data_IF_620548012632
#
_entry.id   IF_620548012632
#
_cell.length_a   1.000
_cell.length_b   1.000
_cell.length_c   1.000
_cell.angle_alpha   90.00
_cell.angle_beta   90.00
_cell.angle_gamma   90.00
#
_symmetry.space_group_name_H-M   'P 1'
#
loop_
_entity.id
_entity.type
_entity.pdbx_description
1 polymer ?
#
# COMPACT_ATOMS: atom_id res chain seq x y z
N UNK A 1 -23.71 9.92 7.40
CA UNK A 1 -24.96 9.60 7.37
C UNK A 1 -26.16 9.98 8.48
N UNK A 2 -27.33 9.77 7.90
CA UNK A 2 -28.54 9.85 9.24
C UNK A 2 -27.89 8.85 10.45
N UNK A 3 -27.46 9.31 11.42
CA UNK A 3 -27.48 9.28 13.04
C UNK A 3 -25.56 7.98 12.90
N UNK A 4 -25.10 7.96 12.21
CA UNK A 4 -23.87 7.86 12.11
C UNK A 4 -22.83 8.58 11.29
N UNK A 5 -21.56 9.16 12.15
CA UNK A 5 -20.51 9.62 11.69
C UNK A 5 -19.66 8.96 11.19
N UNK A 6 -18.79 9.74 9.97
CA UNK A 6 -18.13 9.17 9.11
C UNK A 6 -16.55 8.26 10.23
N UNK A 7 -16.22 8.93 10.82
CA UNK A 7 -15.59 8.74 11.95
C UNK A 7 -15.61 7.30 13.05
N UNK A 8 -16.89 7.47 13.05
CA UNK A 8 -17.23 6.21 13.77
C UNK A 8 -17.28 4.94 12.82
N UNK A 9 -17.64 4.95 11.73
CA UNK A 9 -17.04 3.91 10.47
C UNK A 9 -15.63 3.46 10.41
N UNK A 10 -15.01 4.60 10.35
CA UNK A 10 -13.33 4.36 9.89
C UNK A 10 -12.52 3.64 11.33
N UNK A 11 -13.59 3.94 12.34
CA UNK A 11 -12.80 3.09 13.96
C UNK A 11 -14.26 1.63 13.43
N UNK A 12 -14.57 1.51 13.33
CA UNK A 12 -15.77 0.05 13.01
C UNK A 12 -14.76 -0.77 12.38
N UNK A 13 -14.05 0.01 11.25
CA UNK A 13 -13.33 -0.87 10.28
C UNK A 13 -11.96 -1.28 10.95
N UNK A 14 -11.10 -0.58 11.16
CA UNK A 14 -10.17 -0.95 12.29
C UNK A 14 -10.14 -1.66 13.05
N UNK A 15 -11.10 -1.52 13.82
CA UNK A 15 -11.32 -2.68 14.97
C UNK A 15 -11.95 -4.21 14.46
N UNK A 16 -12.57 -4.22 13.61
CA UNK A 16 -12.61 -5.49 12.78
C UNK A 16 -11.99 -6.21 12.07
N UNK A 17 -10.34 -5.45 11.91
CA UNK A 17 -9.14 -6.12 11.61
C UNK A 17 -9.21 -6.04 10.37
N UNK A 18 -10.09 -5.36 9.59
CA UNK A 18 -10.09 -4.95 8.02
C UNK A 18 -9.41 -3.65 7.67
N UNK A 19 -8.57 -3.87 6.56
CA UNK A 19 -7.84 -2.85 6.67
C UNK A 19 -8.01 -2.46 4.79
N UNK A 20 -9.34 -1.97 4.55
CA UNK A 20 -9.38 -1.39 3.09
C UNK A 20 -9.00 -0.09 3.07
N UNK A 21 -8.48 0.41 1.76
CA UNK A 21 -8.66 1.56 1.41
C UNK A 21 -10.29 2.50 1.58
N UNK A 22 -9.57 3.77 2.01
CA UNK A 22 -10.89 4.40 2.08
C UNK A 22 -10.77 5.80 2.17
N UNK A 23 -11.56 6.20 0.92
CA UNK A 23 -11.50 7.85 0.79
C UNK A 23 -12.83 8.56 1.22
N UNK A 24 -12.48 9.60 2.06
CA UNK A 24 -13.58 10.58 2.74
C UNK A 24 -14.16 11.51 2.02
N UNK A 25 -15.80 11.45 1.75
CA UNK A 25 -16.48 12.45 1.36
C UNK A 25 -17.07 13.40 1.66
N UNK A 26 -16.76 14.60 1.98
CA UNK A 26 -17.03 15.42 2.60
C UNK A 26 -17.64 16.66 2.27
N UNK A 27 -18.37 17.84 2.25
CA UNK A 27 -18.72 19.23 2.44
C UNK A 27 -18.02 20.06 3.66
N UNK A 28 -17.02 19.59 4.06
CA UNK A 28 -16.53 20.35 5.23
C UNK A 28 -15.13 20.27 4.53
N UNK A 29 -14.26 21.60 4.89
CA UNK A 29 -12.71 21.52 4.42
C UNK A 29 -11.93 20.81 5.51
N UNK A 30 -10.84 20.19 4.89
CA UNK A 30 -10.04 19.67 6.70
C UNK A 30 -9.29 20.45 7.20
N UNK A 31 -9.23 20.12 8.56
CA UNK A 31 -8.19 20.91 9.31
C UNK A 31 -7.06 19.76 9.75
N UNK A 32 -6.12 20.11 10.63
CA UNK A 32 -5.04 19.37 11.08
C UNK A 32 -5.42 17.98 11.96
N UNK A 33 -6.51 17.66 12.36
CA UNK A 33 -7.11 16.54 12.71
C UNK A 33 -7.03 15.18 11.72
N UNK A 34 -6.95 15.70 10.57
CA UNK A 34 -6.64 14.25 9.46
C UNK A 34 -5.24 14.00 9.30
N UNK A 35 -4.67 14.35 9.92
CA UNK A 35 -3.22 13.94 10.18
C UNK A 35 -3.49 12.38 10.82
N UNK A 36 -4.26 12.61 11.94
CA UNK A 36 -4.16 11.34 12.99
C UNK A 36 -5.43 10.73 12.29
N UNK A 37 -5.99 10.82 11.24
CA UNK A 37 -7.64 10.18 10.86
C UNK A 37 -6.98 8.95 9.77
N UNK A 38 -7.05 7.56 9.74
CA UNK A 38 -7.09 6.33 9.66
C UNK A 38 -7.37 6.44 8.17
N UNK A 39 -7.76 7.27 7.25
CA UNK A 39 -8.11 7.14 5.95
C UNK A 39 -6.91 7.57 4.53
N UNK A 40 -7.34 7.10 3.60
CA UNK A 40 -6.04 7.17 2.20
C UNK A 40 -6.36 7.77 1.23
N UNK A 41 -7.83 8.90 0.83
CA UNK A 41 -7.65 10.12 0.39
C UNK A 41 -8.85 10.93 0.75
N UNK A 42 -9.10 11.92 0.79
CA UNK A 42 -9.92 13.21 0.93
C UNK A 42 -10.50 13.87 -0.23
N UNK A 43 -11.99 14.04 -0.43
CA UNK A 43 -12.55 14.35 -1.45
C UNK A 43 -13.60 15.37 -1.19
N UNK A 44 -13.84 17.09 -1.49
CA UNK A 44 -14.36 17.75 -0.98
C UNK A 44 -15.26 18.14 -1.76
N UNK A 45 -17.15 18.42 -1.53
CA UNK A 45 -17.87 18.23 -2.30
C UNK A 45 -18.13 19.37 -2.70
N UNK A 46 -18.69 20.16 -4.23
CA UNK A 46 -19.06 18.88 -5.03
C UNK A 46 -18.41 18.30 -5.59
N UNK A 47 -18.69 16.51 -5.84
CA UNK A 47 -17.75 15.76 -6.14
C UNK A 47 -18.48 15.21 -7.70
N UNK A 48 -17.84 15.05 -8.92
CA UNK A 48 -18.41 14.57 -10.45
C UNK A 48 -18.25 13.32 -9.84
N UNK A 49 -19.47 12.37 -10.84
CA UNK A 49 -19.52 11.03 -10.59
C UNK A 49 -17.76 10.68 -11.66
N UNK A 50 -17.18 11.34 -12.46
CA UNK A 50 -16.05 10.95 -12.60
C UNK A 50 -14.58 11.16 -11.76
N UNK A 51 -14.61 12.37 -11.07
CA UNK A 51 -13.56 12.79 -9.86
C UNK A 51 -14.11 11.64 -9.42
N UNK A 52 -15.15 10.55 -8.53
CA UNK A 52 -15.20 9.78 -7.82
C UNK A 52 -14.74 8.19 -8.30
N UNK A 53 -15.11 8.06 -9.57
CA UNK A 53 -14.14 6.82 -10.40
C UNK A 53 -12.50 6.92 -10.12
N UNK A 54 -12.40 8.10 -10.66
CA UNK A 54 -10.62 7.91 -10.66
C UNK A 54 -9.87 7.85 -9.21
N UNK A 55 -10.94 8.53 -8.09
CA UNK A 55 -10.30 8.46 -6.64
C UNK A 55 -10.36 7.01 -6.48
N UNK A 56 -11.33 6.23 -6.95
CA UNK A 56 -11.46 4.84 -6.51
C UNK A 56 -10.05 4.20 -7.23
N UNK A 57 -10.12 4.60 -8.72
CA UNK A 57 -9.08 3.69 -9.45
C UNK A 57 -7.79 3.57 -8.71
N UNK A 58 -7.48 5.44 -8.33
CA UNK A 58 -6.28 5.22 -7.34
C UNK A 58 -5.93 4.60 -6.39
N UNK A 59 -6.94 4.71 -5.38
CA UNK A 59 -7.20 3.90 -4.18
C UNK A 59 -6.88 2.16 -4.54
N UNK A 60 -7.82 1.85 -5.51
CA UNK A 60 -7.53 0.25 -5.87
C UNK A 60 -5.96 0.03 -6.85
N UNK A 61 -5.35 0.95 -7.53
CA UNK A 61 -3.91 1.29 -7.37
C UNK A 61 -3.24 1.05 -6.81
N UNK A 62 -2.59 1.36 -5.79
CA UNK A 62 -2.40 1.43 -4.66
C UNK A 62 -2.58 0.84 -3.76
N UNK A 63 -3.52 -0.05 -3.42
CA UNK A 63 -3.84 -1.17 -2.76
C UNK A 63 -3.34 -2.29 -3.35
N UNK A 64 -3.24 -2.67 -4.83
CA UNK A 64 -2.58 -3.58 -5.70
C UNK A 64 -0.88 -3.33 -5.47
N UNK A 65 -0.63 -2.28 -5.50
CA UNK A 65 1.04 -2.11 -5.21
C UNK A 65 1.67 -2.93 -4.07
N UNK A 66 0.80 -2.06 -2.80
CA UNK A 66 1.12 -2.68 -1.80
C UNK A 66 0.53 -4.11 -1.70
N UNK A 67 -0.27 -4.93 -2.08
CA UNK A 67 0.11 -6.05 -1.58
C UNK A 67 1.18 -6.91 -2.70
N UNK A 68 1.44 -6.42 -3.66
CA UNK A 68 2.43 -7.06 -4.54
C UNK A 68 4.03 -6.86 -4.24
N UNK A 69 3.90 -5.74 -3.62
CA UNK A 69 5.57 -5.32 -2.52
C UNK A 69 5.57 -6.27 -1.30
N UNK A 70 4.33 -6.54 -0.78
CA UNK A 70 4.64 -6.83 0.73
C UNK A 70 4.68 -8.35 0.05
N UNK A 71 4.13 -9.23 -1.20
CA UNK A 71 4.34 -10.62 -1.16
C UNK A 71 5.93 -10.36 -1.75
N UNK A 72 6.28 -9.69 -2.49
CA UNK A 72 8.13 -9.38 -3.15
C UNK A 72 8.75 -9.65 -2.07
N UNK A 73 8.12 -9.01 -0.77
CA UNK A 73 9.30 -8.85 0.59
C UNK A 73 9.28 -10.42 1.03
N UNK A 74 8.12 -10.96 1.19
CA UNK A 74 7.92 -12.15 1.32
C UNK A 74 8.45 -13.46 1.06
N UNK A 75 8.67 -13.29 -0.18
CA UNK A 75 9.35 -14.41 -1.29
C UNK A 75 11.02 -13.68 -0.97
N UNK A 76 11.10 -11.82 -1.42
CA UNK A 76 12.94 -12.61 -1.15
C UNK A 76 13.30 -12.98 0.31
N UNK A 77 12.47 -12.90 1.83
CA UNK A 77 12.94 -13.41 2.56
C UNK A 77 13.22 -14.88 2.84
N UNK A 78 12.23 -15.56 2.07
CA UNK A 78 12.71 -17.13 1.61
C UNK A 78 13.80 -17.14 0.76
N UNK A 79 13.59 -16.99 -0.45
CA UNK A 79 15.11 -16.79 -0.98
C UNK A 79 16.90 -16.92 -0.50
N UNK A 80 16.68 -15.49 0.39
CA UNK A 80 17.49 -14.86 1.41
C UNK A 80 18.01 -16.81 2.27
N UNK A 81 16.91 -17.30 2.58
CA UNK A 81 16.78 -17.68 3.51
C UNK A 81 17.78 -19.32 3.08
N UNK A 82 16.98 -19.88 2.06
CA UNK A 82 17.56 -20.55 1.38
C UNK A 82 18.66 -20.49 0.86
N UNK A 83 19.08 -19.56 0.28
CA UNK A 83 20.97 -19.35 -0.29
C UNK A 83 21.69 -19.13 0.64
N UNK A 84 21.37 -19.21 2.10
CA UNK A 84 22.18 -19.25 3.59
C UNK A 84 22.44 -20.47 3.79
N UNK A 85 21.07 -21.13 3.53
CA UNK A 85 21.07 -22.59 4.51
C UNK A 85 21.71 -24.08 2.99
N UNK A 86 21.66 -23.69 1.43
CA UNK A 86 21.70 -24.84 0.48
C UNK A 86 23.01 -24.22 -0.41
N UNK A 87 24.18 -25.50 -0.70
CA UNK A 87 24.52 -24.99 -1.68
C UNK A 87 24.20 -24.78 -2.63
N UNK A 88 24.69 -23.83 -3.50
CA UNK A 88 24.39 -23.31 -4.70
C UNK A 88 24.48 -24.33 -5.88
N UNK A 89 24.91 -25.27 -6.23
CA UNK A 89 24.67 -26.19 -6.92
C UNK A 89 23.60 -27.07 -6.56
N UNK A 90 23.21 -27.07 -5.51
CA UNK A 90 21.40 -27.89 -5.14
C UNK A 90 20.50 -27.34 -5.46
N UNK A 91 20.62 -25.37 -4.88
CA UNK A 91 19.74 -24.54 -6.00
C UNK A 91 19.55 -24.28 -7.55
N UNK A 92 20.58 -24.60 -7.81
CA UNK A 92 20.88 -24.72 -9.62
C UNK A 92 20.19 -25.49 -10.07
N UNK A 93 19.62 -26.55 -9.40
CA UNK A 93 19.10 -27.91 -10.41
C UNK A 93 17.90 -27.75 -9.27
N UNK A 94 17.17 -27.32 -8.35
CA UNK A 94 16.15 -27.53 -8.06
C UNK A 94 15.10 -26.08 -8.70
N UNK A 95 14.04 -27.03 -9.13
CA UNK A 95 12.92 -26.32 -9.76
C UNK A 95 12.22 -25.29 -8.84
N UNK A 96 11.71 -25.41 -7.66
CA UNK A 96 11.07 -24.80 -6.99
C UNK A 96 11.81 -23.72 -6.50
N UNK A 97 13.13 -23.41 -6.87
CA UNK A 97 14.06 -22.88 -5.87
C UNK A 97 14.24 -21.07 -7.24
N UNK A 98 14.27 -21.93 -8.59
CA UNK A 98 14.29 -20.97 -10.12
C UNK A 98 12.37 -20.82 -10.32
N UNK A 99 11.85 -21.59 -9.92
CA UNK A 99 10.00 -20.75 -9.82
C UNK A 99 10.42 -19.84 -9.04
N UNK A 100 10.87 -19.99 -7.70
CA UNK A 100 10.33 -18.30 -6.91
C UNK A 100 11.30 -17.44 -7.20
N UNK A 101 12.22 -17.86 -7.51
CA UNK A 101 13.52 -16.43 -8.48
C UNK A 101 13.12 -15.80 -9.69
N UNK A 102 11.90 -16.95 -10.27
CA UNK A 102 11.07 -16.27 -11.49
C UNK A 102 9.29 -15.42 -10.67
N UNK A 103 8.74 -15.97 -9.71
CA UNK A 103 8.24 -15.36 -9.25
C UNK A 103 8.41 -13.89 -8.59
N UNK A 104 9.71 -13.64 -8.08
CA UNK A 104 10.14 -12.52 -7.61
C UNK A 104 10.59 -11.46 -8.69
N UNK A 105 11.16 -12.19 -9.52
CA UNK A 105 11.32 -11.14 -10.97
C UNK A 105 10.23 -10.68 -11.59
N UNK A 106 9.18 -11.36 -11.92
CA UNK A 106 7.80 -11.02 -12.72
C UNK A 106 7.39 -10.20 -11.63
N UNK A 107 7.27 -10.11 -10.36
CA UNK A 107 6.49 -9.41 -9.93
C UNK A 107 7.37 -8.03 -9.30
N UNK A 108 8.68 -7.94 -9.53
CA UNK A 108 9.64 -6.86 -9.56
C UNK A 108 9.26 -6.24 -10.69
N UNK A 109 9.54 -6.32 -11.84
CA UNK A 109 8.84 -6.01 -13.70
C UNK A 109 7.68 -5.38 -13.04
N UNK A 110 6.71 -6.12 -12.49
CA UNK A 110 5.06 -5.28 -11.93
C UNK A 110 4.88 -4.28 -11.47
N UNK A 111 6.19 -4.56 -10.28
CA UNK A 111 6.18 -3.00 -9.16
C UNK A 111 6.89 -1.77 -9.97
N UNK A 112 7.82 -2.08 -10.69
CA UNK A 112 8.96 -1.01 -11.70
C UNK A 112 7.76 -0.35 -12.94
N UNK A 113 6.82 -1.11 -13.29
CA UNK A 113 5.60 -0.63 -14.51
C UNK A 113 5.16 0.16 -13.63
N UNK A 114 4.61 0.11 -12.43
CA UNK A 114 3.68 0.65 -11.83
C UNK A 114 3.70 1.86 -11.26
N UNK A 115 5.31 1.90 -10.58
CA UNK A 115 5.49 3.27 -10.43
C UNK A 115 5.98 4.21 -11.48
N UNK A 116 6.19 3.54 -12.47
CA UNK A 116 6.06 4.59 -13.79
C UNK A 116 5.20 5.11 -14.56
N UNK A 117 3.87 3.95 -14.30
CA UNK A 117 2.40 4.61 -14.45
C UNK A 117 1.85 5.84 -13.31
N UNK A 118 2.64 5.33 -12.57
CA UNK A 118 2.07 6.57 -11.27
C UNK A 118 1.96 7.55 -11.72
N UNK A 119 0.60 8.54 -11.33
CA UNK A 119 0.78 10.05 -11.51
C UNK A 119 1.30 10.42 -10.09
N UNK A 120 1.53 11.99 -10.06
CA UNK A 120 1.99 12.45 -8.56
C UNK A 120 0.88 12.48 -7.51
N UNK A 121 -0.55 12.20 -7.45
CA UNK A 121 -1.42 11.72 -6.89
C UNK A 121 -1.28 10.66 -6.21
N UNK A 122 -0.99 9.67 -7.23
CA UNK A 122 -1.08 8.34 -6.58
C UNK A 122 0.12 7.90 -5.97
N UNK A 123 1.31 8.71 -6.49
CA UNK A 123 2.11 8.11 -5.68
C UNK A 123 1.69 8.54 -3.93
N UNK A 124 1.04 9.57 -3.61
CA UNK A 124 0.56 10.03 -2.43
C UNK A 124 -0.66 9.15 -1.65
N UNK A 125 -1.18 8.39 -2.18
CA UNK A 125 -2.09 7.36 -1.86
C UNK A 125 -0.98 6.16 -1.64
N UNK A 126 0.08 5.77 -2.71
CA UNK A 126 0.70 4.42 -2.52
C UNK A 126 1.45 4.43 -0.99
N UNK A 127 2.05 5.36 -1.06
CA UNK A 127 3.56 5.92 -0.03
C UNK A 127 3.07 6.11 1.47
N UNK A 128 1.72 6.51 1.67
CA UNK A 128 1.25 6.96 3.04
C UNK A 128 1.20 5.66 4.53
N UNK A 129 1.33 4.25 3.78
CA UNK A 129 1.29 3.63 4.87
C UNK A 129 2.92 3.09 4.73
N UNK A 130 4.14 3.23 4.29
CA UNK A 130 5.29 2.75 3.93
C UNK A 130 5.99 3.47 5.08
N UNK A 131 5.46 4.87 5.45
CA UNK A 131 6.02 6.32 6.69
C UNK A 131 5.67 5.01 7.75
N UNK A 132 4.23 4.67 8.02
CA UNK A 132 4.04 3.99 9.15
C UNK A 132 4.55 3.01 10.13
N UNK A 133 5.77 2.31 8.99
CA UNK A 133 6.41 1.32 9.68
C UNK A 133 7.68 1.37 10.03
N UNK A 134 8.45 2.40 9.44
CA UNK A 134 9.81 3.07 9.80
C UNK A 134 9.66 3.55 11.04
N UNK A 135 10.51 2.58 12.22
CA UNK A 135 10.75 3.54 13.37
C UNK A 135 12.02 4.46 13.14
N UNK A 136 10.84 5.68 13.70
CA UNK A 136 11.64 6.91 13.61
C UNK A 136 12.74 7.08 13.09
N UNK A 137 13.73 7.70 11.94
CA UNK A 137 14.53 8.71 11.85
C UNK A 137 14.71 9.35 13.01
N UNK A 138 15.74 9.11 13.86
CA UNK A 138 15.65 9.76 15.51
C UNK A 138 17.01 11.11 14.79
N UNK A 139 16.05 11.74 15.32
CA UNK A 139 17.07 12.71 15.45
C UNK A 139 18.73 13.08 15.04
N UNK A 140 18.52 13.52 13.81
CA UNK A 140 19.94 14.30 13.75
C UNK A 140 20.29 15.50 13.30
N UNK A 141 20.11 17.00 14.08
CA UNK A 141 20.30 17.84 13.71
C UNK A 141 20.13 19.26 14.50
N UNK A 142 21.47 19.31 14.75
CA UNK A 142 22.21 19.86 16.16
C UNK A 142 21.66 21.08 16.38
#
# INVERSE_FOLDING_TARGET
>A
MPGISGDEVLETIRNRGISPRVAMVTAVDPDFDIIDMPFDDYVIKPVSRDDLIETVERLLTASDYEQKLQRYHSLAGKHATLLANKPQSELADNEEFQQLSDQMNQLQEKLDDQVTSFSDDDFKAAFRDLDAGLPGADQAGE
#
